data_IF_221419890761
#
_entry.id   IF_221419890761
#
_cell.length_a   1.000
_cell.length_b   1.000
_cell.length_c   1.000
_cell.angle_alpha   90.00
_cell.angle_beta   90.00
_cell.angle_gamma   90.00
#
_symmetry.space_group_name_H-M   'P 1'
#
loop_
_entity.id
_entity.type
_entity.pdbx_description
1 polymer ?
#
# COMPACT_ATOMS: atom_id res chain seq x y z
N UNK A 1 -2.39 -29.32 31.32
CA UNK A 1 -1.54 -28.62 30.39
C UNK A 1 -1.89 -27.54 29.40
N UNK A 2 -1.64 -26.32 29.55
CA UNK A 2 -2.26 -25.16 28.46
C UNK A 2 -1.36 -25.33 27.89
N UNK A 3 -1.23 -25.49 26.53
CA UNK A 3 -0.07 -24.79 25.21
C UNK A 3 -0.55 -23.04 25.52
N UNK A 4 0.82 -22.66 25.09
CA UNK A 4 0.95 -21.15 25.13
C UNK A 4 0.38 -20.80 23.40
N UNK A 5 -0.96 -20.25 22.89
CA UNK A 5 -1.23 -20.12 22.03
C UNK A 5 -0.12 -17.85 21.44
N UNK A 6 0.80 -18.62 20.76
CA UNK A 6 1.48 -17.74 20.44
C UNK A 6 0.52 -16.69 19.20
N UNK A 7 0.21 -15.76 20.01
CA UNK A 7 -0.54 -14.79 19.01
C UNK A 7 0.70 -14.08 18.19
N UNK A 8 0.98 -14.05 17.27
CA UNK A 8 1.81 -13.94 16.50
C UNK A 8 1.54 -12.07 16.18
N UNK A 9 2.24 -11.58 16.97
CA UNK A 9 2.07 -10.00 16.37
C UNK A 9 2.37 -9.81 15.00
N UNK A 10 1.50 -10.43 14.20
CA UNK A 10 1.52 -9.27 12.85
C UNK A 10 1.04 -7.74 12.99
N UNK A 11 2.90 -7.16 12.73
CA UNK A 11 3.08 -6.10 12.72
C UNK A 11 1.62 -5.22 11.81
N UNK A 12 1.16 -4.10 12.74
CA UNK A 12 0.57 -3.52 11.55
C UNK A 12 0.64 -2.87 10.64
N UNK A 13 2.37 -2.75 10.26
CA UNK A 13 2.31 -1.90 9.09
C UNK A 13 1.93 -2.31 7.69
N UNK A 14 1.71 -4.05 7.87
CA UNK A 14 1.12 -4.45 6.13
C UNK A 14 -0.20 -3.78 6.28
N UNK A 15 -0.80 -3.61 6.82
CA UNK A 15 -2.10 -3.31 6.84
C UNK A 15 -2.68 -1.96 6.51
N UNK A 16 -4.07 -2.15 5.60
CA UNK A 16 -4.33 -1.18 4.60
C UNK A 16 -5.15 -0.18 5.89
N UNK A 17 -4.89 0.83 6.00
CA UNK A 17 -5.57 1.61 7.10
C UNK A 17 -5.88 2.99 6.41
N UNK A 18 -5.28 3.10 5.03
CA UNK A 18 -6.07 4.06 4.11
C UNK A 18 -5.04 5.09 3.54
N UNK A 19 -5.32 5.67 2.39
CA UNK A 19 -4.63 6.79 2.16
C UNK A 19 -4.44 8.02 2.79
N UNK A 20 -3.41 8.82 3.07
CA UNK A 20 -2.92 10.03 3.55
C UNK A 20 -3.94 11.10 3.49
N UNK A 21 -4.45 11.35 2.21
CA UNK A 21 -5.23 12.87 1.71
C UNK A 21 -6.43 11.80 0.92
N UNK A 22 -7.33 12.41 1.36
CA UNK A 22 -8.90 11.71 0.70
C UNK A 22 -9.28 12.73 -0.30
N UNK A 23 -8.63 14.01 -0.53
CA UNK A 23 -9.03 14.56 -1.61
C UNK A 23 -8.02 15.08 -2.48
N UNK A 24 -6.92 13.81 -2.67
CA UNK A 24 -5.90 13.90 -3.69
C UNK A 24 -5.25 15.58 -4.08
N UNK A 25 -5.16 16.24 -2.47
CA UNK A 25 -4.74 17.64 -2.77
C UNK A 25 -3.13 17.29 -3.23
N UNK A 26 -2.72 16.27 -2.90
CA UNK A 26 -0.76 15.63 -3.62
C UNK A 26 -0.90 15.74 -4.93
N UNK A 27 -1.45 14.81 -5.72
CA UNK A 27 -1.99 14.63 -7.23
C UNK A 27 -2.51 15.77 -7.79
N UNK A 28 -2.94 17.21 -7.01
CA UNK A 28 -3.25 18.32 -7.58
C UNK A 28 -2.09 19.30 -7.98
N UNK A 29 -1.31 19.29 -6.52
CA UNK A 29 -0.08 20.09 -6.50
C UNK A 29 1.07 19.24 -7.13
N UNK A 30 1.18 18.45 -7.67
CA UNK A 30 1.88 17.25 -8.73
C UNK A 30 2.01 17.92 -9.65
N UNK A 31 0.11 17.59 -10.36
CA UNK A 31 -0.44 18.05 -11.47
C UNK A 31 0.00 19.69 -12.02
N UNK A 32 0.36 20.65 -10.96
CA UNK A 32 0.38 21.99 -11.01
C UNK A 32 1.96 21.64 -11.39
N UNK A 33 2.55 21.56 -10.32
CA UNK A 33 4.03 21.40 -10.86
C UNK A 33 5.06 20.90 -11.86
N UNK A 34 4.42 20.20 -12.25
CA UNK A 34 5.14 18.85 -13.06
C UNK A 34 6.45 18.99 -12.95
N UNK A 35 7.46 19.09 -12.40
CA UNK A 35 8.66 19.03 -12.44
C UNK A 35 9.31 18.09 -11.76
N UNK A 36 10.35 17.62 -12.33
CA UNK A 36 11.37 16.77 -11.37
C UNK A 36 11.39 16.88 -9.96
N UNK A 37 12.15 17.82 -9.61
CA UNK A 37 13.07 18.58 -8.78
C UNK A 37 12.06 19.02 -7.63
N UNK A 38 10.73 19.24 -8.31
CA UNK A 38 9.26 19.65 -7.07
C UNK A 38 8.82 17.83 -6.70
N UNK A 39 8.98 16.77 -7.71
CA UNK A 39 8.23 15.62 -7.02
C UNK A 39 9.69 15.25 -6.21
N UNK A 40 11.05 15.31 -6.55
CA UNK A 40 12.18 15.07 -5.49
C UNK A 40 11.48 15.59 -3.82
N UNK A 41 11.50 16.64 -3.78
CA UNK A 41 11.63 17.21 -2.98
C UNK A 41 10.36 16.58 -1.73
N UNK A 42 8.93 16.55 -2.61
CA UNK A 42 7.92 15.90 -1.99
C UNK A 42 7.82 14.46 -2.46
N UNK A 43 8.62 13.94 -2.66
CA UNK A 43 8.74 12.43 -3.00
C UNK A 43 8.12 11.68 -1.35
N UNK A 44 8.75 11.68 -0.38
CA UNK A 44 8.68 11.67 0.95
C UNK A 44 6.66 11.56 1.17
N UNK A 45 6.59 12.45 0.73
CA UNK A 45 4.78 12.54 0.74
C UNK A 45 4.12 11.50 -0.06
N UNK A 46 4.57 11.12 -1.78
CA UNK A 46 4.06 10.11 -2.02
C UNK A 46 4.41 8.93 -1.18
N UNK A 47 5.71 8.91 -1.25
CA UNK A 47 5.85 7.36 -0.60
C UNK A 47 4.97 6.87 0.47
N UNK A 48 4.79 7.81 1.39
CA UNK A 48 4.38 7.35 2.65
C UNK A 48 2.98 7.50 2.67
N UNK A 49 2.01 8.46 1.83
CA UNK A 49 0.81 8.89 1.83
C UNK A 49 0.08 7.84 0.84
N UNK A 50 1.30 7.34 0.18
CA UNK A 50 0.29 6.74 -1.62
C UNK A 50 1.33 5.30 -1.60
N UNK A 51 2.06 4.97 -2.21
CA UNK A 51 2.95 4.43 -2.61
C UNK A 51 2.93 2.92 -1.72
N UNK A 52 2.74 3.39 -0.11
CA UNK A 52 3.06 2.28 0.83
C UNK A 52 1.56 2.00 1.08
N UNK A 53 0.90 2.59 1.17
CA UNK A 53 -0.86 2.33 1.43
C UNK A 53 -1.21 1.49 -0.08
N UNK A 54 -0.67 1.78 -0.83
CA UNK A 54 -1.37 1.08 -2.53
C UNK A 54 -0.73 -0.43 -1.95
N UNK A 55 0.40 -0.45 -1.57
CA UNK A 55 1.19 -1.84 -1.71
C UNK A 55 0.26 -2.89 -0.28
N UNK A 56 0.26 -1.93 0.60
CA UNK A 56 -0.81 -3.04 1.63
C UNK A 56 -2.16 -3.58 1.50
N UNK A 57 -3.15 -2.20 0.66
CA UNK A 57 -4.44 -2.73 -0.04
C UNK A 57 -4.09 -3.92 -0.97
N UNK A 58 -3.31 -4.12 -2.17
CA UNK A 58 -2.91 -4.95 -2.60
C UNK A 58 -2.27 -6.27 -2.50
N UNK A 59 -1.55 -5.98 -1.17
CA UNK A 59 -1.28 -7.22 -0.43
C UNK A 59 -2.74 -7.63 0.55
N UNK A 60 -3.40 -6.87 1.18
CA UNK A 60 -4.51 -7.49 1.37
C UNK A 60 -5.54 -8.06 0.62
N UNK A 61 -5.84 -7.84 -0.34
CA UNK A 61 -6.57 -8.01 -1.74
C UNK A 61 -6.22 -9.17 -2.08
N UNK A 62 -4.96 -9.72 -2.40
CA UNK A 62 -4.11 -10.89 -3.15
C UNK A 62 -4.26 -11.64 -2.01
N UNK A 63 -4.01 -11.83 -0.50
CA UNK A 63 -4.64 -13.16 0.45
C UNK A 63 -6.07 -13.41 0.10
N UNK A 64 -6.59 -12.26 -0.09
CA UNK A 64 -8.27 -12.62 -0.26
C UNK A 64 -8.46 -13.62 -1.27
N UNK A 65 -8.21 -12.96 -3.04
CA UNK A 65 -8.13 -13.75 -4.34
C UNK A 65 -7.46 -15.37 -4.30
N UNK A 66 -6.41 -15.58 -3.59
CA UNK A 66 -5.35 -16.92 -3.83
C UNK A 66 -6.20 -17.68 -2.90
N UNK A 67 -7.14 -17.58 -1.46
CA UNK A 67 -7.75 -18.10 -0.86
C UNK A 67 -9.24 -18.76 -1.60
N UNK A 68 -9.73 -17.85 -2.97
CA UNK A 68 -10.78 -17.90 -3.52
C UNK A 68 -10.75 -18.67 -4.69
N UNK A 69 -9.43 -18.54 -5.20
CA UNK A 69 -9.42 -18.95 -6.72
C UNK A 69 -7.26 -19.90 -6.59
N UNK A 70 -7.44 -21.09 -5.96
CA UNK A 70 -6.45 -21.59 -5.18
C UNK A 70 -5.93 -22.09 -6.42
N UNK A 71 -6.17 -22.71 -7.60
CA UNK A 71 -5.42 -23.06 -8.91
C UNK A 71 -5.15 -21.74 -9.82
N UNK A 72 -5.82 -20.81 -9.76
CA UNK A 72 -5.29 -19.50 -10.39
C UNK A 72 -4.09 -18.21 -9.90
N UNK A 73 -2.97 -18.63 -9.97
CA UNK A 73 -1.79 -17.85 -9.15
C UNK A 73 -1.92 -16.65 -9.85
N UNK A 74 -2.01 -15.03 -9.57
CA UNK A 74 -2.03 -13.53 -10.00
C UNK A 74 -0.55 -13.53 -9.67
N UNK A 75 -0.24 -12.87 -11.05
CA UNK A 75 1.00 -12.22 -11.27
C UNK A 75 1.36 -11.48 -10.29
N UNK A 76 2.61 -10.79 -10.39
CA UNK A 76 3.50 -10.01 -9.41
C UNK A 76 2.03 -8.20 -9.99
N UNK A 77 2.09 -7.85 -8.64
CA UNK A 77 1.01 -6.38 -8.71
C UNK A 77 2.07 -5.61 -9.16
N UNK A 78 1.49 -4.97 -10.01
CA UNK A 78 1.51 -3.46 -10.75
C UNK A 78 1.43 -2.19 -10.00
N UNK A 79 2.35 -1.71 -9.19
CA UNK A 79 2.42 -0.63 -8.64
C UNK A 79 3.12 0.59 -8.95
N UNK A 80 2.52 2.00 -9.21
CA UNK A 80 3.18 2.98 -9.44
C UNK A 80 4.57 2.72 -10.30
N UNK A 81 4.85 2.99 -11.62
CA UNK A 81 6.28 2.80 -11.75
C UNK A 81 6.57 4.66 -12.76
#
# INVERSE_FOLDING_TARGET
MGGPMTKGTRTTMDRFEGFADREGRFFRALARNQRREWFAAHRRQYEEGWLEPMKGLLAEVRERLDRLFPHHPLGAPKVFR
#
